data_IF_238492277760
#
_entry.id   IF_238492277760
#
_cell.length_a   1.000
_cell.length_b   1.000
_cell.length_c   1.000
_cell.angle_alpha   90.00
_cell.angle_beta   90.00
_cell.angle_gamma   90.00
#
_symmetry.space_group_name_H-M   'P 1'
#
loop_
_entity.id
_entity.type
_entity.pdbx_description
1 polymer ?
#
# COMPACT_ATOMS: atom_id res chain seq x y z
N UNK A 1 -11.34 -23.50 7.91
CA UNK A 1 -10.53 -22.66 8.83
C UNK A 1 -11.93 -22.19 9.84
N UNK A 2 -12.00 -22.55 10.73
CA UNK A 2 -12.27 -21.80 12.09
C UNK A 2 -10.82 -21.99 12.89
N UNK A 3 -10.44 -20.68 13.47
CA UNK A 3 -9.92 -20.37 14.38
C UNK A 3 -8.19 -20.13 13.82
N UNK A 4 -7.09 -20.31 12.91
CA UNK A 4 -6.35 -19.29 13.11
C UNK A 4 -5.83 -18.16 12.55
N UNK A 5 -6.14 -17.19 13.36
CA UNK A 5 -6.25 -15.89 12.92
C UNK A 5 -4.70 -15.27 12.17
N UNK A 6 -4.92 -14.85 11.10
CA UNK A 6 -3.84 -13.70 10.84
C UNK A 6 -3.13 -12.72 11.73
N UNK A 7 -2.17 -13.29 12.41
CA UNK A 7 -1.09 -12.71 13.38
C UNK A 7 -0.46 -11.70 13.18
N UNK A 8 -0.27 -11.25 12.22
CA UNK A 8 0.62 -9.96 12.14
C UNK A 8 -0.40 -9.22 11.39
N UNK A 9 -1.35 -9.87 10.15
CA UNK A 9 -1.90 -8.56 10.03
C UNK A 9 -3.27 -8.23 10.93
N UNK A 10 -3.38 -8.78 12.14
CA UNK A 10 -4.08 -8.59 13.60
C UNK A 10 -3.39 -7.33 14.17
N UNK A 11 -2.01 -8.06 14.33
CA UNK A 11 -1.15 -6.99 15.22
C UNK A 11 -0.81 -5.60 14.49
N UNK A 12 -1.03 -5.06 12.96
CA UNK A 12 -0.59 -4.31 12.01
C UNK A 12 -2.50 -3.69 12.05
N UNK A 13 -3.24 -3.93 12.39
CA UNK A 13 -4.88 -3.82 12.41
C UNK A 13 -4.98 -3.38 13.84
N UNK A 14 -4.50 -3.92 15.19
CA UNK A 14 -4.30 -2.90 16.22
C UNK A 14 -3.82 -1.74 16.06
N UNK A 15 -2.72 -2.28 15.58
CA UNK A 15 -1.89 -0.54 15.44
C UNK A 15 -2.51 0.29 14.67
N UNK A 16 -3.06 0.45 13.36
CA UNK A 16 -4.00 1.14 12.86
C UNK A 16 -4.95 1.79 13.49
N UNK A 17 -5.33 0.90 14.35
CA UNK A 17 -6.91 1.29 14.63
C UNK A 17 -6.77 1.95 15.73
N UNK A 18 -5.41 2.00 16.41
CA UNK A 18 -4.91 3.04 17.74
C UNK A 18 -4.36 4.22 17.36
N UNK A 19 -4.01 4.28 15.97
CA UNK A 19 -2.96 5.51 15.59
C UNK A 19 -3.59 6.14 14.68
N UNK A 20 -4.82 5.96 13.96
CA UNK A 20 -5.96 6.42 13.26
C UNK A 20 -5.73 7.98 13.01
N UNK A 21 -5.11 8.94 12.24
CA UNK A 21 -5.26 10.05 12.32
C UNK A 21 -6.67 11.04 12.52
N UNK A 22 -6.52 12.53 13.33
CA UNK A 22 -7.70 12.56 13.47
C UNK A 22 -8.16 13.58 12.34
N UNK A 23 -7.79 14.09 11.50
CA UNK A 23 -8.15 14.79 10.15
C UNK A 23 -7.80 13.34 8.95
N UNK A 24 -9.09 13.36 8.81
CA UNK A 24 -9.03 12.13 7.25
C UNK A 24 -9.93 13.05 6.09
N UNK A 25 -9.47 14.20 5.12
CA UNK A 25 -9.78 14.33 4.24
C UNK A 25 -10.57 13.68 2.95
N UNK A 26 -11.63 13.89 3.07
CA UNK A 26 -12.15 13.09 2.12
C UNK A 26 -12.23 13.67 0.55
N UNK A 27 -11.43 12.70 -0.01
CA UNK A 27 -11.35 12.37 -1.25
C UNK A 27 -11.70 11.49 -1.89
N UNK A 28 -12.16 11.44 -3.52
CA UNK A 28 -12.14 9.87 -4.31
C UNK A 28 -10.55 9.20 -4.50
N UNK A 29 -11.01 7.80 -3.45
CA UNK A 29 -9.21 7.30 -3.97
C UNK A 29 -9.53 5.85 -5.18
N UNK A 30 -8.61 5.92 -5.88
CA UNK A 30 -8.60 5.11 -6.67
C UNK A 30 -8.58 3.47 -6.61
N UNK A 31 -7.61 3.45 -5.28
CA UNK A 31 -8.01 2.03 -4.57
C UNK A 31 -6.48 1.61 -5.12
N UNK A 32 -6.64 0.67 -6.13
CA UNK A 32 -5.33 -0.26 -6.89
C UNK A 32 -4.76 1.05 -7.23
N UNK A 33 -4.09 1.84 -6.75
CA UNK A 33 -3.19 3.36 -7.91
C UNK A 33 -1.58 2.80 -8.01
N UNK A 34 -1.25 2.18 -8.74
CA UNK A 34 -0.14 1.18 -9.58
C UNK A 34 0.00 1.69 -11.11
N UNK A 35 1.16 2.18 -11.37
CA UNK A 35 1.84 2.24 -12.86
C UNK A 35 0.92 0.77 -13.13
N UNK A 36 1.13 -0.29 -13.40
CA UNK A 36 0.22 -1.37 -14.01
C UNK A 36 -0.98 -1.45 -14.24
N UNK A 37 -1.88 -0.64 -13.63
CA UNK A 37 -3.43 -0.05 -14.14
C UNK A 37 -2.91 1.38 -15.08
N UNK A 38 -2.07 1.63 -15.43
CA UNK A 38 -2.15 2.83 -16.33
C UNK A 38 -1.59 2.94 -17.50
N UNK A 39 -2.83 3.20 -18.04
CA UNK A 39 -2.56 2.99 -20.24
C UNK A 39 -1.89 4.66 -21.00
N UNK A 40 -0.73 4.32 -21.00
CA UNK A 40 0.50 5.77 -21.61
C UNK A 40 -0.03 5.81 -22.75
N UNK A 41 0.06 7.19 -23.40
CA UNK A 41 0.28 7.53 -24.62
C UNK A 41 1.26 6.73 -25.74
N UNK A 42 1.03 6.27 -26.93
CA UNK A 42 1.57 6.27 -27.40
C UNK A 42 3.34 6.57 -27.13
N UNK A 43 3.44 7.84 -27.15
CA UNK A 43 4.74 8.70 -27.10
C UNK A 43 5.12 8.85 -25.76
N UNK A 44 4.53 7.86 -24.33
CA UNK A 44 4.81 7.80 -23.21
C UNK A 44 4.88 9.28 -22.47
N UNK A 45 4.03 10.45 -22.53
CA UNK A 45 4.41 11.54 -22.20
C UNK A 45 2.97 11.91 -21.32
N UNK A 46 1.96 11.08 -21.19
CA UNK A 46 1.15 11.38 -20.39
C UNK A 46 0.25 10.16 -20.00
N UNK A 47 -0.65 10.13 -19.23
CA UNK A 47 -1.42 9.01 -18.34
C UNK A 47 -2.73 9.19 -19.76
N UNK A 48 -3.18 7.83 -20.58
CA UNK A 48 -4.31 7.84 -21.37
C UNK A 48 -5.41 7.14 -20.81
N UNK A 49 -5.70 6.49 -19.75
CA UNK A 49 -6.16 5.76 -19.14
C UNK A 49 -6.13 5.28 -17.90
N UNK A 50 -7.05 5.32 -16.90
CA UNK A 50 -6.33 4.54 -15.60
C UNK A 50 -7.58 3.65 -15.09
N UNK A 51 -7.41 2.16 -15.06
CA UNK A 51 -8.44 1.16 -15.07
C UNK A 51 -8.48 0.84 -13.59
N UNK A 52 -9.30 -0.50 -13.55
CA UNK A 52 -8.91 -1.05 -12.38
C UNK A 52 -9.88 -0.28 -10.84
N UNK A 53 -10.85 0.10 -11.09
CA UNK A 53 -11.41 0.67 -9.88
C UNK A 53 -12.20 -0.09 -9.05
N UNK A 54 -12.06 -1.15 -8.84
CA UNK A 54 -12.81 -2.51 -7.98
C UNK A 54 -12.49 -1.70 -6.26
N UNK A 55 -11.21 -1.26 -6.08
CA UNK A 55 -11.10 -0.76 -4.78
C UNK A 55 -11.08 0.53 -4.59
N UNK A 56 -12.05 1.37 -5.53
CA UNK A 56 -12.08 2.55 -5.35
C UNK A 56 -13.28 2.94 -4.03
N UNK A 57 -13.24 3.69 -3.38
CA UNK A 57 -13.62 4.12 -1.87
C UNK A 57 -13.67 6.07 -1.95
N UNK A 58 -14.08 6.65 -0.86
CA UNK A 58 -13.65 7.85 -0.24
C UNK A 58 -13.22 7.44 1.12
N UNK A 59 -11.81 8.41 1.27
CA UNK A 59 -11.38 8.63 2.47
C UNK A 59 -9.93 9.61 2.07
N UNK A 60 -9.00 9.12 2.64
CA UNK A 60 -7.68 9.68 2.86
C UNK A 60 -7.01 9.94 1.81
N UNK A 61 -6.78 11.04 0.97
CA UNK A 61 -6.17 10.63 -0.81
C UNK A 61 -4.47 10.05 -0.69
N UNK A 62 -3.59 10.31 0.69
CA UNK A 62 -2.53 9.99 1.17
C UNK A 62 -2.57 8.34 0.83
N UNK A 63 -3.67 7.42 1.49
CA UNK A 63 -4.05 6.15 0.81
C UNK A 63 -3.34 5.95 -0.24
N UNK A 64 -3.55 6.61 -1.54
CA UNK A 64 -3.11 5.98 -3.03
C UNK A 64 -2.19 6.05 -3.11
N UNK A 65 -1.10 7.39 -2.66
CA UNK A 65 0.14 7.78 -2.73
C UNK A 65 0.93 7.00 -2.05
N UNK A 66 0.12 6.47 -0.85
CA UNK A 66 1.33 4.71 -0.05
C UNK A 66 0.82 3.55 -0.75
N UNK A 67 -0.21 2.91 -1.33
CA UNK A 67 -0.51 2.44 -2.31
C UNK A 67 0.69 2.12 -3.68
N UNK A 68 1.11 3.53 -4.43
CA UNK A 68 1.90 3.60 -5.25
C UNK A 68 2.75 3.34 -5.05
N UNK A 69 3.79 3.99 -4.07
CA UNK A 69 4.69 3.59 -3.89
C UNK A 69 5.92 2.24 -2.99
N UNK A 70 4.04 2.11 -2.19
CA UNK A 70 3.87 0.84 -1.27
C UNK A 70 4.12 -0.73 -2.55
N UNK A 71 3.62 -0.59 -3.79
CA UNK A 71 3.72 -2.02 -4.99
C UNK A 71 5.28 -1.55 -5.72
N UNK A 72 5.43 -0.24 -5.84
CA UNK A 72 6.51 -0.44 -6.55
C UNK A 72 7.65 -1.15 -5.41
N UNK A 73 7.63 -0.54 -4.24
CA UNK A 73 8.71 -1.40 -3.53
C UNK A 73 8.76 -2.83 -2.75
N UNK A 74 7.49 -3.23 -2.88
CA UNK A 74 7.04 -4.49 -2.73
C UNK A 74 8.10 -5.11 -3.68
N UNK A 75 7.66 -4.88 -5.64
CA UNK A 75 8.49 -5.38 -6.17
C UNK A 75 9.97 -5.31 -6.11
N UNK A 76 10.48 -4.17 -5.98
CA UNK A 76 11.71 -3.41 -5.62
C UNK A 76 12.67 -4.47 -4.19
N UNK A 77 12.18 -4.03 -3.31
CA UNK A 77 12.37 -4.72 -2.10
C UNK A 77 12.02 -6.37 -1.55
N UNK A 78 11.04 -6.29 -2.01
CA UNK A 78 10.23 -7.85 -1.76
C UNK A 78 10.48 -8.80 -2.52
N UNK A 79 11.28 -8.51 -3.64
CA UNK A 79 11.23 -9.74 -5.27
C UNK A 79 13.19 -9.31 -4.87
N UNK A 80 13.83 -8.33 -5.13
CA UNK A 80 14.84 -8.20 -5.49
C UNK A 80 15.03 -7.75 -6.74
N UNK A 81 14.07 -7.27 -6.90
CA UNK A 81 14.18 -6.74 -8.67
C UNK A 81 14.76 -5.53 -8.63
N UNK A 82 15.10 -4.64 -9.99
CA UNK A 82 15.66 -3.52 -9.85
C UNK A 82 14.46 -2.55 -10.06
N UNK A 83 14.71 -1.53 -9.42
CA UNK A 83 13.31 -0.29 -9.75
C UNK A 83 13.30 -0.42 -11.11
N UNK A 84 12.08 0.08 -11.59
CA UNK A 84 12.68 0.58 -13.11
C UNK A 84 13.34 1.82 -13.31
N UNK A 85 14.29 2.16 -14.00
CA UNK A 85 15.13 3.46 -14.78
C UNK A 85 13.94 4.39 -14.90
N UNK A 86 14.33 5.59 -14.56
CA UNK A 86 13.71 6.68 -14.65
C UNK A 86 12.43 6.89 -13.69
N UNK A 87 12.25 5.73 -12.70
CA UNK A 87 10.76 6.52 -11.38
C UNK A 87 12.15 7.27 -10.65
N UNK A 88 11.23 8.17 -10.05
CA UNK A 88 11.36 9.21 -9.25
C UNK A 88 11.66 8.01 -7.58
N UNK A 89 12.47 8.66 -6.68
CA UNK A 89 12.51 7.75 -5.37
C UNK A 89 11.39 8.47 -4.78
N UNK A 90 11.17 7.17 -4.03
CA UNK A 90 9.91 7.43 -2.97
C UNK A 90 9.80 8.46 -2.31
N UNK A 91 10.37 9.52 -1.49
CA UNK A 91 10.94 10.23 -1.31
C UNK A 91 10.04 12.08 -2.42
N UNK A 92 10.79 11.90 -3.56
CA UNK A 92 10.55 12.38 -4.47
C UNK A 92 9.11 12.46 -5.01
N UNK A 93 8.62 11.56 -5.20
CA UNK A 93 7.45 10.96 -5.86
C UNK A 93 6.46 11.28 -4.49
N UNK A 94 6.55 11.59 -3.23
CA UNK A 94 5.88 12.45 -2.58
C UNK A 94 5.59 13.75 -2.14
N UNK A 95 6.88 14.48 -2.54
CA UNK A 95 7.26 15.51 -2.99
C UNK A 95 6.37 16.14 -4.20
N UNK A 96 6.40 15.65 -5.32
CA UNK A 96 5.79 15.82 -6.85
C UNK A 96 4.41 15.85 -6.37
N UNK A 97 3.95 14.79 -5.71
CA UNK A 97 2.30 14.95 -5.15
C UNK A 97 1.79 16.13 -4.46
N UNK A 98 2.76 15.98 -3.51
CA UNK A 98 2.21 17.65 -2.73
C UNK A 98 2.10 18.98 -3.33
N UNK A 99 2.82 18.90 -4.25
CA UNK A 99 3.19 19.75 -5.28
C UNK A 99 2.03 19.86 -6.14
N UNK A 100 1.98 18.90 -6.90
CA UNK A 100 0.75 19.00 -8.09
C UNK A 100 -0.49 19.25 -7.46
N UNK A 101 -0.76 18.72 -6.16
CA UNK A 101 -2.08 18.62 -5.40
C UNK A 101 -2.93 19.50 -4.84
N UNK A 102 -1.53 20.06 -4.20
CA UNK A 102 -1.58 21.34 -2.70
C UNK A 102 -1.97 20.68 -2.09
N UNK A 103 -1.92 19.16 -1.48
CA UNK A 103 -2.36 18.46 -0.61
C UNK A 103 -0.84 18.14 0.39
N UNK A 104 -1.10 18.08 1.74
CA UNK A 104 0.09 17.41 2.37
C UNK A 104 0.13 15.99 2.54
N UNK A 105 0.83 15.65 2.68
CA UNK A 105 1.43 14.17 3.13
C UNK A 105 1.57 13.59 4.23
N UNK A 106 0.82 14.44 5.11
CA UNK A 106 0.92 13.98 6.73
C UNK A 106 0.65 12.67 6.88
N UNK A 107 1.14 12.28 7.69
CA UNK A 107 0.80 10.58 8.48
C UNK A 107 0.88 9.95 7.04
N UNK A 108 1.95 10.25 6.60
CA UNK A 108 2.13 9.18 5.42
C UNK A 108 2.73 7.79 5.40
N UNK A 109 3.64 7.13 6.90
CA UNK A 109 3.60 6.10 7.17
C UNK A 109 2.92 4.88 7.62
N UNK A 110 1.79 6.21 8.38
CA UNK A 110 0.22 5.25 8.45
C UNK A 110 0.00 5.02 7.49
N UNK A 111 -0.27 5.91 6.65
CA UNK A 111 -1.03 5.09 5.08
C UNK A 111 -0.09 3.71 4.46
N UNK A 112 0.87 4.19 4.42
CA UNK A 112 1.95 3.27 4.02
C UNK A 112 2.14 2.11 4.85
N UNK A 113 1.31 1.62 6.14
CA UNK A 113 1.32 0.61 6.76
C UNK A 113 -0.23 0.26 6.04
N UNK A 114 -0.78 0.71 5.95
CA UNK A 114 -2.27 0.09 6.16
C UNK A 114 -1.85 -0.09 4.54
N UNK A 115 -1.39 0.45 3.64
CA UNK A 115 -1.11 -0.17 2.21
C UNK A 115 -0.26 -1.58 2.21
N UNK A 116 0.75 -2.01 3.26
CA UNK A 116 0.98 -2.97 3.43
C UNK A 116 0.29 -3.97 3.97
N UNK A 117 -0.58 -3.58 5.04
CA UNK A 117 -1.26 -4.48 5.13
C UNK A 117 -2.38 -5.12 4.64
N UNK A 118 -3.60 -4.18 4.01
CA UNK A 118 -4.21 -4.37 2.63
C UNK A 118 -3.13 -5.48 1.35
N UNK A 119 -2.11 -4.91 1.35
CA UNK A 119 -1.54 -5.78 0.15
C UNK A 119 -1.80 -7.65 0.67
N UNK A 120 -0.90 -7.26 2.36
CA UNK A 120 -0.87 -8.99 2.33
C UNK A 120 -1.79 -9.21 2.55
N UNK A 121 -3.11 -9.05 2.84
CA UNK A 121 -4.56 -9.44 3.00
C UNK A 121 -4.98 -9.76 1.60
N UNK A 122 -4.92 -9.06 0.47
CA UNK A 122 -4.95 -9.50 -0.37
C UNK A 122 -4.45 -10.74 -1.46
N UNK A 123 -2.95 -10.74 -1.12
CA UNK A 123 -1.96 -11.78 -0.78
C UNK A 123 -2.66 -13.46 -0.31
N UNK A 124 -2.84 -12.93 0.89
CA UNK A 124 -3.50 -13.86 1.44
C UNK A 124 -4.69 -14.82 1.11
N UNK A 125 -5.48 -14.06 0.51
CA UNK A 125 -7.16 -14.38 -0.07
C UNK A 125 -6.75 -15.19 -0.90
N UNK A 126 -5.55 -14.81 -2.47
CA UNK A 126 -4.71 -14.91 -3.42
C UNK A 126 -4.71 -16.99 -2.94
N UNK A 127 -3.92 -16.84 -1.92
CA UNK A 127 -2.64 -17.81 -1.63
C UNK A 127 -4.57 -19.61 -1.04
N UNK A 128 -5.30 -18.76 -0.41
CA UNK A 128 -6.30 -19.29 0.17
C UNK A 128 -7.17 -19.94 -1.33
N UNK A 129 -7.64 -19.09 -2.14
CA UNK A 129 -8.37 -19.14 -3.44
C UNK A 129 -7.22 -20.31 -4.44
N UNK A 130 -6.24 -20.15 -4.29
CA UNK A 130 -5.00 -21.47 -5.32
C UNK A 130 -5.02 -22.21 -4.16
N UNK A 131 -5.64 -22.92 -3.27
CA UNK A 131 -5.12 -23.76 -2.49
C UNK A 131 -3.81 -23.90 -1.59
N UNK A 132 -3.19 -22.99 -1.50
CA UNK A 132 -1.68 -22.47 -0.62
C UNK A 132 -2.00 -22.00 0.90
N UNK A 133 -3.39 -22.89 1.19
CA UNK A 133 -3.45 -22.59 2.69
C UNK A 133 -2.42 -22.61 3.80
N UNK A 134 -1.00 -23.62 3.50
CA UNK A 134 -0.14 -23.76 4.77
C UNK A 134 0.81 -22.62 4.55
N UNK A 135 0.88 -21.71 3.35
CA UNK A 135 1.98 -20.67 3.08
C UNK A 135 1.22 -19.80 3.57
N UNK A 136 0.05 -19.38 4.12
CA UNK A 136 -0.58 -18.10 4.22
C UNK A 136 0.52 -16.89 5.31
N UNK A 137 0.62 -17.77 6.12
CA UNK A 137 1.16 -16.96 7.25
C UNK A 137 2.67 -16.78 7.01
N UNK A 138 3.13 -17.50 6.27
CA UNK A 138 4.66 -17.62 6.18
C UNK A 138 5.15 -16.75 4.59
N UNK A 139 3.84 -16.14 3.95
CA UNK A 139 4.57 -15.95 2.79
C UNK A 139 5.06 -14.31 2.91
N UNK A 140 5.93 -13.72 1.51
CA UNK A 140 6.61 -12.79 1.66
C UNK A 140 6.13 -11.27 2.31
N UNK A 141 4.47 -11.15 2.22
CA UNK A 141 3.98 -10.07 2.66
C UNK A 141 3.57 -10.03 3.84
N UNK A 142 3.40 -11.03 4.43
CA UNK A 142 3.27 -11.19 5.94
C UNK A 142 4.97 -10.48 6.66
N UNK A 143 5.80 -10.89 6.03
CA UNK A 143 7.23 -10.31 6.53
C UNK A 143 7.45 -8.86 6.31
N UNK A 144 7.31 -8.79 4.90
CA UNK A 144 7.28 -6.81 4.68
C UNK A 144 6.29 -6.39 5.62
N UNK A 145 5.20 -6.74 5.41
CA UNK A 145 4.65 -6.23 6.83
C UNK A 145 4.64 -6.19 8.31
N UNK A 146 5.39 -7.36 8.78
CA UNK A 146 6.09 -6.99 9.72
C UNK A 146 7.56 -6.10 10.28
N UNK A 147 8.02 -6.38 8.76
CA UNK A 147 9.19 -5.32 8.36
C UNK A 147 8.41 -3.71 8.87
N UNK A 148 7.79 -3.76 7.88
CA UNK A 148 6.95 -2.49 7.89
C UNK A 148 6.13 -1.37 9.55
N UNK A 149 5.86 -2.31 10.45
CA UNK A 149 5.09 -2.51 11.53
C UNK A 149 5.89 -2.50 12.66
N UNK A 150 7.19 -2.74 12.62
CA UNK A 150 8.36 -3.10 13.25
C UNK A 150 9.03 -1.43 13.49
N UNK A 151 8.78 -0.84 12.12
CA UNK A 151 9.20 0.58 12.34
C UNK A 151 8.57 1.76 12.96
N UNK A 152 7.38 1.60 13.20
CA UNK A 152 6.38 2.46 13.87
C UNK A 152 6.41 2.32 15.23
N UNK A 153 6.08 3.68 15.97
CA UNK A 153 6.49 3.71 17.39
C UNK A 153 4.95 2.90 18.28
N UNK A 154 5.88 2.42 19.10
CA UNK A 154 5.23 1.47 19.88
C UNK A 154 3.97 2.60 20.68
N UNK A 155 2.39 1.99 21.07
CA UNK A 155 1.59 2.83 21.47
C UNK A 155 2.09 2.65 23.12
N UNK A 156 2.26 3.87 23.88
CA UNK A 156 2.69 3.57 24.70
C UNK A 156 1.27 3.38 25.84
N UNK A 157 2.18 2.74 26.53
CA UNK A 157 0.75 1.88 27.75
C UNK A 157 0.27 2.66 28.36
#
# INVERSE_FOLDING_TARGET
>A
MEGEGHAIAQAALDWLQANQPDEEPVALCWGDSRIGNMIFTPTLDSVAAVLDWEMATLGNPVQDLAWFNYIDSVFAEGLELPRLPGLPSYEDTVEQWQQATGRTAEHYEYYLLFAAMRFCLIMSRIMLATGQEGDVQENFTCKLLERHLSRMPKNDS
#
